data_IF_018097684257
#
_entry.id   IF_018097684257
#
_cell.length_a   1.000
_cell.length_b   1.000
_cell.length_c   1.000
_cell.angle_alpha   90.00
_cell.angle_beta   90.00
_cell.angle_gamma   90.00
#
_symmetry.space_group_name_H-M   'P 1'
#
loop_
_entity.id
_entity.type
_entity.pdbx_description
1 polymer ?
#
# COMPACT_ATOMS: atom_id res chain seq x y z
N UNK A 1 9.09 9.37 13.37
CA UNK A 1 8.82 10.30 12.39
C UNK A 1 9.71 9.88 11.46
N UNK A 2 8.84 10.00 10.09
CA UNK A 2 9.48 9.51 8.85
C UNK A 2 10.77 10.40 8.45
N UNK A 3 11.82 9.95 8.03
CA UNK A 3 12.95 10.41 7.68
C UNK A 3 12.79 11.43 6.44
N UNK A 4 13.31 12.77 6.21
CA UNK A 4 13.67 12.91 5.14
C UNK A 4 14.86 12.94 4.81
N UNK A 5 15.48 11.89 3.76
CA UNK A 5 16.80 12.25 3.34
C UNK A 5 16.29 10.94 1.68
N UNK A 6 17.49 10.87 0.80
CA UNK A 6 17.05 10.55 -0.33
C UNK A 6 16.96 9.02 -0.18
N UNK A 7 17.32 8.61 1.15
CA UNK A 7 17.35 6.99 1.02
C UNK A 7 16.26 6.23 1.14
N UNK A 8 16.51 4.88 0.70
CA UNK A 8 15.44 3.98 1.54
C UNK A 8 15.35 3.56 2.86
N UNK A 9 13.87 3.48 3.73
CA UNK A 9 13.95 3.33 4.86
C UNK A 9 12.93 1.94 5.17
N UNK A 10 12.91 1.18 6.19
CA UNK A 10 12.36 0.62 6.36
C UNK A 10 10.87 0.92 6.88
N UNK A 11 9.67 0.35 6.66
CA UNK A 11 8.65 0.61 7.17
C UNK A 11 8.09 0.61 8.79
N UNK A 12 7.86 2.07 9.15
CA UNK A 12 8.01 1.80 10.78
C UNK A 12 6.76 1.05 11.19
N UNK A 13 6.82 0.09 12.36
CA UNK A 13 6.20 -0.50 13.02
C UNK A 13 4.66 0.07 13.43
N UNK A 14 4.67 1.77 13.61
CA UNK A 14 3.40 2.21 13.67
C UNK A 14 2.32 2.52 12.14
N UNK A 15 3.03 2.29 11.49
CA UNK A 15 1.99 2.92 9.91
C UNK A 15 1.80 1.05 9.33
N UNK A 16 2.04 0.05 10.10
CA UNK A 16 1.63 -1.15 9.34
C UNK A 16 0.35 -1.31 9.75
N UNK A 17 -0.03 -1.56 10.86
CA UNK A 17 -1.70 -1.55 10.83
C UNK A 17 -2.63 -0.92 10.14
N UNK A 18 -2.24 0.09 10.01
CA UNK A 18 -3.00 0.52 8.43
C UNK A 18 -2.75 0.43 7.44
N UNK A 19 -1.60 0.13 7.23
CA UNK A 19 -1.51 -0.61 5.87
C UNK A 19 -1.92 -1.95 5.40
N UNK A 20 -1.65 -3.39 6.70
CA UNK A 20 -2.58 -3.88 6.51
C UNK A 20 -4.71 -3.66 6.43
N UNK A 21 -4.62 -2.58 6.91
CA UNK A 21 -6.38 -2.64 6.96
C UNK A 21 -6.35 -2.13 5.40
N UNK A 22 -5.44 -1.50 4.61
CA UNK A 22 -6.03 -1.38 3.83
C UNK A 22 -5.63 -2.50 2.50
N UNK A 23 -4.89 -3.51 2.65
CA UNK A 23 -4.34 -4.69 1.46
C UNK A 23 -5.97 -5.16 2.17
N UNK A 24 -6.56 -5.15 3.48
CA UNK A 24 -7.37 -6.03 3.58
C UNK A 24 -8.91 -5.96 2.90
N UNK A 25 -8.92 -4.39 2.75
CA UNK A 25 -10.07 -4.18 1.95
C UNK A 25 -9.62 -3.52 0.42
N UNK A 26 -8.76 -4.14 -0.25
CA UNK A 26 -8.58 -4.68 -1.74
C UNK A 26 -8.37 -6.21 -1.98
N UNK A 27 -7.99 -6.18 -0.94
CA UNK A 27 -8.63 -7.84 -1.02
C UNK A 27 -9.62 -8.62 -0.46
N UNK A 28 -10.80 -8.03 0.03
CA UNK A 28 -12.15 -8.18 -0.01
C UNK A 28 -12.94 -7.28 -1.29
N UNK A 29 -12.24 -7.11 -2.18
CA UNK A 29 -12.91 -6.07 -2.99
C UNK A 29 -13.23 -4.80 -3.05
N UNK A 30 -13.44 -4.45 -1.94
CA UNK A 30 -13.41 -2.38 -1.78
C UNK A 30 -12.12 -1.89 -2.11
N UNK A 31 -12.04 -1.96 -3.76
CA UNK A 31 -10.94 -0.92 -4.22
C UNK A 31 -11.39 -0.10 -4.55
N UNK A 32 -12.41 0.80 -4.15
CA UNK A 32 -12.34 2.63 -3.93
C UNK A 32 -12.05 2.72 -1.94
N UNK A 33 -11.88 1.71 -1.01
CA UNK A 33 -11.51 1.87 0.14
C UNK A 33 -13.02 2.91 0.73
N UNK A 34 -14.11 2.69 0.21
CA UNK A 34 -15.12 3.52 0.82
C UNK A 34 -15.93 2.95 1.66
N UNK A 35 -15.04 1.56 2.01
CA UNK A 35 -16.30 1.04 3.31
C UNK A 35 -14.52 1.25 4.87
N UNK A 36 -13.69 1.54 4.17
CA UNK A 36 -12.90 2.05 5.52
C UNK A 36 -12.90 3.27 5.86
N UNK A 37 -13.58 3.37 7.01
CA UNK A 37 -13.82 4.21 7.98
C UNK A 37 -12.10 5.29 8.79
N UNK A 38 -11.06 4.19 8.15
CA UNK A 38 -9.74 4.93 8.79
C UNK A 38 -9.11 6.59 8.92
N UNK A 39 -9.38 7.18 9.36
CA UNK A 39 -8.41 8.11 9.85
C UNK A 39 -7.50 8.64 9.03
N UNK A 40 -7.55 9.59 7.95
CA UNK A 40 -6.22 9.58 6.91
C UNK A 40 -6.33 9.00 6.11
N UNK A 41 -7.15 8.21 5.43
CA UNK A 41 -6.70 6.77 4.32
C UNK A 41 -7.67 7.86 3.36
N UNK A 42 -7.72 8.19 2.09
CA UNK A 42 -8.04 8.95 1.16
C UNK A 42 -8.78 7.72 0.37
N UNK A 43 -10.40 8.15 0.31
CA UNK A 43 -11.07 7.06 -1.16
C UNK A 43 -10.25 7.08 -2.20
N UNK A 44 -10.14 5.54 -2.99
CA UNK A 44 -9.59 5.27 -3.93
C UNK A 44 -10.15 5.86 -5.39
N UNK A 45 -9.73 6.83 -6.57
CA UNK A 45 -11.04 7.36 -7.78
C UNK A 45 -10.93 6.35 -8.10
N UNK A 46 -12.00 5.50 -8.76
CA UNK A 46 -12.55 4.78 -9.76
C UNK A 46 -11.70 4.27 -11.31
N UNK A 47 -10.79 5.12 -11.79
CA UNK A 47 -9.59 5.07 -12.53
C UNK A 47 -8.95 4.39 -12.21
N UNK A 48 -8.40 4.76 -10.99
CA UNK A 48 -7.09 4.02 -10.17
C UNK A 48 -7.82 2.82 -9.45
N UNK A 49 -8.87 2.67 -9.14
CA UNK A 49 -9.58 1.19 -8.43
C UNK A 49 -9.72 0.16 -9.85
N UNK A 50 -9.70 0.39 -11.07
CA UNK A 50 -10.09 -0.32 -12.00
C UNK A 50 -8.32 -0.55 -12.79
N UNK A 51 -7.30 0.30 -12.21
CA UNK A 51 -6.17 -0.06 -12.77
C UNK A 51 -5.35 -1.04 -11.67
N UNK A 52 -5.80 -1.08 -10.04
CA UNK A 52 -6.14 -1.99 -8.99
C UNK A 52 -6.08 -3.43 -9.70
N UNK A 53 -8.01 -3.40 -10.44
CA UNK A 53 -8.22 -4.42 -10.31
C UNK A 53 -7.68 -5.27 -11.59
N UNK A 54 -7.16 -4.85 -12.96
CA UNK A 54 -6.34 -5.21 -13.48
C UNK A 54 -5.47 -6.25 -13.40
N UNK A 55 -4.14 -5.40 -12.38
CA UNK A 55 -3.26 -5.50 -12.21
C UNK A 55 -2.97 -6.84 -11.09
N UNK A 56 -3.77 -6.93 -10.35
CA UNK A 56 -4.28 -7.90 -9.11
C UNK A 56 -4.89 -9.18 -10.20
N UNK A 57 -5.39 -9.02 -11.26
CA UNK A 57 -6.50 -9.95 -12.12
C UNK A 57 -5.56 -10.61 -13.08
N UNK A 58 -4.65 -9.67 -13.98
CA UNK A 58 -3.49 -9.83 -14.20
C UNK A 58 -2.12 -10.40 -14.07
N UNK A 59 -2.04 -10.48 -12.66
CA UNK A 59 -1.33 -11.30 -11.76
C UNK A 59 -1.93 -13.23 -11.66
N UNK A 60 -3.05 -13.00 -11.46
CA UNK A 60 -3.55 -14.34 -11.78
C UNK A 60 -3.50 -14.86 -10.24
N UNK A 61 -3.21 -14.14 -9.28
CA UNK A 61 -3.66 -14.85 -7.92
C UNK A 61 -4.25 -13.49 -6.99
N UNK A 62 -5.11 -14.10 -6.22
CA UNK A 62 -5.69 -13.46 -5.18
C UNK A 62 -5.08 -12.84 -4.32
N UNK A 63 -5.19 -11.25 -4.14
CA UNK A 63 -4.72 -10.68 -3.00
C UNK A 63 -5.09 -11.45 -1.49
N UNK A 64 -4.37 -11.65 -0.65
CA UNK A 64 -4.63 -11.98 0.74
C UNK A 64 -3.84 -11.38 2.06
N UNK A 65 -4.19 -11.38 3.28
CA UNK A 65 -4.12 -10.68 4.42
C UNK A 65 -2.57 -10.95 4.49
N UNK A 66 -1.76 -9.38 4.12
CA UNK A 66 -0.11 -9.59 4.59
C UNK A 66 0.51 -10.45 5.83
N UNK A 67 0.90 -11.21 5.32
CA UNK A 67 2.37 -12.28 5.81
C UNK A 67 3.34 -10.68 6.19
N UNK A 68 3.86 -11.43 7.24
CA UNK A 68 4.73 -10.33 8.11
C UNK A 68 6.33 -10.02 7.95
N UNK A 69 6.51 -11.37 6.58
CA UNK A 69 7.57 -11.37 6.07
C UNK A 69 7.69 -10.46 5.00
N UNK A 70 6.66 -9.95 4.38
CA UNK A 70 6.64 -8.54 3.31
C UNK A 70 7.27 -7.56 3.99
N UNK A 71 7.44 -7.26 5.64
CA UNK A 71 7.60 -6.04 6.09
C UNK A 71 9.57 -5.82 5.73
N UNK A 72 10.22 -7.15 5.69
CA UNK A 72 11.34 -7.16 5.84
C UNK A 72 12.07 -6.75 4.08
N UNK A 73 11.62 -6.17 3.16
CA UNK A 73 11.42 -5.92 2.11
C UNK A 73 10.37 -4.71 1.25
N UNK A 74 9.90 -4.08 2.34
CA UNK A 74 8.98 -3.53 2.25
C UNK A 74 9.64 -2.44 2.84
N UNK A 75 9.72 -0.77 1.67
CA UNK A 75 10.23 0.33 2.09
C UNK A 75 9.74 1.48 2.18
N UNK A 76 10.08 2.58 2.38
CA UNK A 76 9.93 3.98 2.08
C UNK A 76 10.53 5.09 1.71
N UNK A 77 10.93 6.04 1.26
CA UNK A 77 11.62 6.84 0.78
C UNK A 77 11.33 8.52 0.80
N UNK A 78 11.67 9.11 1.20
CA UNK A 78 11.16 10.46 0.85
C UNK A 78 11.33 10.98 -0.30
N UNK A 79 9.82 11.61 -1.00
CA UNK A 79 9.37 12.43 -2.16
C UNK A 79 9.69 13.42 -2.52
N UNK A 80 10.57 14.32 -1.23
CA UNK A 80 10.09 15.82 -1.61
C UNK A 80 9.19 16.75 -0.79
N UNK A 81 9.52 17.97 -0.13
CA UNK A 81 8.05 18.59 0.55
C UNK A 81 7.78 17.45 2.07
N UNK A 82 6.65 17.58 2.11
CA UNK A 82 6.04 16.62 3.41
C UNK A 82 5.15 15.03 2.25
N UNK A 83 6.01 14.57 1.43
CA UNK A 83 5.43 13.24 0.73
C UNK A 83 6.61 12.11 0.97
N UNK A 84 5.96 11.32 1.27
CA UNK A 84 6.55 9.80 1.40
C UNK A 84 5.57 8.82 0.46
N UNK A 85 6.69 8.39 -0.44
CA UNK A 85 5.81 6.98 -1.07
C UNK A 85 6.57 5.83 -0.19
N UNK A 86 5.84 5.21 -0.01
CA UNK A 86 5.87 3.89 0.66
C UNK A 86 5.59 2.50 -0.48
N UNK A 87 6.68 2.03 -0.77
CA UNK A 87 6.46 0.34 -1.32
C UNK A 87 6.26 -0.79 -0.56
N UNK A 88 4.99 -1.35 -1.01
CA UNK A 88 4.60 -2.44 -0.57
C UNK A 88 4.65 -3.65 -0.84
N UNK A 89 5.41 -4.74 -0.26
CA UNK A 89 5.08 -6.24 -1.36
C UNK A 89 3.99 -6.80 -0.68
N UNK A 90 3.30 -7.51 -1.44
CA UNK A 90 1.67 -7.78 -1.42
C UNK A 90 1.87 -9.46 -0.86
N UNK A 91 1.38 -9.74 -0.40
CA UNK A 91 1.13 -11.22 0.03
C UNK A 91 -0.33 -11.76 -0.75
N UNK A 92 -0.27 -12.93 -1.88
CA UNK A 92 -1.13 -13.47 -2.30
C UNK A 92 -1.48 -14.68 -1.57
N UNK A 93 -2.75 -15.73 -2.25
CA UNK A 93 -3.06 -17.23 -1.53
C UNK A 93 -2.24 -18.04 -2.18
N UNK A 94 -1.04 -17.97 -2.90
CA UNK A 94 0.07 -19.34 -2.97
C UNK A 94 1.60 -18.43 -2.63
N UNK A 95 1.26 -17.02 -2.22
CA UNK A 95 3.23 -16.75 -2.13
C UNK A 95 2.96 -15.90 -0.73
N UNK A 96 3.82 -15.99 0.31
CA UNK A 96 3.97 -14.89 1.48
C UNK A 96 4.43 -13.15 0.92
N UNK A 97 5.51 -13.73 0.00
CA UNK A 97 5.75 -12.67 -0.44
C UNK A 97 5.54 -12.46 -1.74
N UNK A 98 4.95 -12.17 -2.69
CA UNK A 98 4.88 -11.96 -4.03
C UNK A 98 5.36 -10.91 -5.02
N UNK A 99 5.68 -10.86 -5.92
CA UNK A 99 5.81 -9.46 -7.09
C UNK A 99 4.99 -8.62 -7.47
N UNK A 100 3.75 -8.50 -6.52
CA UNK A 100 3.22 -7.83 -6.77
C UNK A 100 3.67 -6.83 -5.32
N UNK A 101 3.60 -5.13 -5.90
CA UNK A 101 3.83 -4.28 -4.78
C UNK A 101 2.79 -3.07 -5.29
N UNK A 102 2.36 -2.72 -4.08
CA UNK A 102 1.78 -1.32 -3.35
C UNK A 102 2.35 -0.13 -3.46
N UNK A 103 1.55 0.76 -4.14
CA UNK A 103 2.34 2.06 -3.92
C UNK A 103 1.57 3.09 -2.84
N UNK A 104 1.47 3.09 -1.68
CA UNK A 104 1.42 4.44 -1.53
C UNK A 104 2.18 5.52 -1.21
N UNK A 105 1.14 6.52 -0.83
CA UNK A 105 1.42 7.82 -0.63
C UNK A 105 1.10 8.22 0.66
N UNK A 106 2.05 8.81 1.51
CA UNK A 106 2.05 9.90 2.88
C UNK A 106 2.43 11.17 3.09
N UNK A 107 1.39 12.08 3.55
CA UNK A 107 1.47 13.52 3.01
C UNK A 107 0.92 14.08 3.81
N UNK A 108 2.24 15.17 4.64
CA UNK A 108 1.52 16.39 5.83
C UNK A 108 0.97 16.00 6.88
N UNK A 109 0.57 16.60 8.11
CA UNK A 109 0.11 16.77 8.71
C UNK A 109 -1.59 17.64 8.90
N UNK A 110 -2.80 16.91 9.23
CA UNK A 110 -2.70 15.29 9.53
C UNK A 110 -2.32 14.74 8.21
N UNK A 111 -1.80 13.70 8.25
CA UNK A 111 -1.27 12.55 7.80
C UNK A 111 -2.30 11.93 7.18
N UNK A 112 -2.32 12.35 5.86
CA UNK A 112 -3.29 11.65 4.59
C UNK A 112 -2.20 10.43 3.58
N UNK A 113 -3.25 9.46 3.61
CA UNK A 113 -2.39 8.18 3.03
C UNK A 113 -3.77 7.90 1.78
N UNK A 114 -2.82 8.17 0.53
CA UNK A 114 -3.22 8.03 -0.93
C UNK A 114 -3.05 6.41 -1.73
N UNK A 115 -3.85 5.51 -2.01
CA UNK A 115 -3.04 4.33 -2.87
C UNK A 115 -3.38 5.18 -4.18
N UNK A 116 -1.71 4.83 -4.86
CA UNK A 116 -1.43 5.19 -5.85
C UNK A 116 -1.83 4.10 -6.85
N UNK A 117 -0.95 3.05 -6.47
CA UNK A 117 -1.37 1.75 -7.95
C UNK A 117 -0.77 0.71 -7.22
N UNK A 118 -1.29 -0.81 -7.67
CA UNK A 118 -0.62 -1.99 -7.31
C UNK A 118 0.11 -2.24 -8.82
N UNK A 119 1.32 -3.06 -9.17
CA UNK A 119 1.84 -3.25 -9.79
C UNK A 119 2.84 -4.35 -9.30
N UNK A 120 3.50 -4.96 -10.25
CA UNK A 120 4.99 -5.57 -10.50
C UNK A 120 5.80 -4.69 -10.65
N UNK A 121 7.16 -4.57 -9.70
CA UNK A 121 7.76 -3.44 -9.96
C UNK A 121 9.01 -3.84 -10.92
#
# INVERSE_FOLDING_TARGET
MLQRDEGEHPVPAAIRPLIKNIVDALATGDLLLAGLETAGVEAVRPPTAKQIAGAIEGYGDPLAPLNDAIWERSIYNWAGGERWDFLIDLTTSREAVSDLALLLQVSGEPRAITVNSVHVP
#
